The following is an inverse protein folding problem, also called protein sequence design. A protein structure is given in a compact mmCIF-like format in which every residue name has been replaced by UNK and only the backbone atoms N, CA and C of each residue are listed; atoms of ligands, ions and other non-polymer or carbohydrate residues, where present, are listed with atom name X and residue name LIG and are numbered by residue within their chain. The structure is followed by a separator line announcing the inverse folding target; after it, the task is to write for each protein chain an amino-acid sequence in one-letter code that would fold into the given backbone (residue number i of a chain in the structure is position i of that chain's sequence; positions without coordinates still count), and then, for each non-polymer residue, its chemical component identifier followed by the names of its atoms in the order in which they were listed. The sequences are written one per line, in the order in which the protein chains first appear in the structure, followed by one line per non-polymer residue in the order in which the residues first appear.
data_IF_907892398462
#
_entry.id   IF_907892398462
#
_cell.length_a   1.000
_cell.length_b   1.000
_cell.length_c   1.000
_cell.angle_alpha   90.00
_cell.angle_beta   90.00
_cell.angle_gamma   90.00
#
_symmetry.space_group_name_H-M   'P 1'
#
loop_
_entity.id
_entity.type
_entity.pdbx_description
1 polymer ?
#
# COMPACT_ATOMS: atom_id res chain seq x y z
N UNK A 1 -11.81 -11.10 -14.05
CA UNK A 1 -11.32 -11.86 -12.87
C UNK A 1 -10.01 -10.15 -12.55
N UNK A 2 -9.50 -10.05 -14.02
CA UNK A 2 -8.68 -9.14 -13.91
C UNK A 2 -9.36 -7.70 -13.83
N UNK A 3 -10.27 -7.37 -13.51
CA UNK A 3 -10.79 -6.21 -13.33
C UNK A 3 -10.89 -6.31 -12.07
N UNK A 4 -11.53 -7.06 -10.63
CA UNK A 4 -11.10 -7.03 -9.87
C UNK A 4 -10.19 -7.08 -8.98
N UNK A 5 -8.69 -7.25 -9.36
CA UNK A 5 -7.87 -6.63 -8.85
C UNK A 5 -7.42 -5.71 -9.21
N UNK A 6 -8.14 -4.89 -10.45
CA UNK A 6 -7.64 -3.51 -10.53
C UNK A 6 -8.40 -2.58 -9.98
N UNK A 7 -9.83 -3.20 -9.48
CA UNK A 7 -10.52 -2.30 -8.36
C UNK A 7 -9.79 -2.52 -7.37
N UNK A 8 -9.19 -3.07 -6.95
CA UNK A 8 -8.81 -3.97 -5.07
C UNK A 8 -8.00 -3.38 -5.11
N UNK A 9 -6.69 -3.11 -5.97
CA UNK A 9 -5.49 -2.46 -5.88
C UNK A 9 -5.81 -0.58 -5.90
N UNK A 10 -6.89 -0.12 -7.05
CA UNK A 10 -7.05 1.48 -6.94
C UNK A 10 -8.06 1.40 -5.00
N UNK A 11 -8.80 0.73 -4.59
CA UNK A 11 -9.45 0.94 -3.45
C UNK A 11 -8.34 1.21 -2.51
N UNK A 12 -7.32 0.23 -2.62
CA UNK A 12 -6.26 0.22 -1.36
C UNK A 12 -6.01 1.01 -1.53
N UNK A 13 -4.92 1.62 -2.54
CA UNK A 13 -4.37 3.09 -2.93
C UNK A 13 -4.96 4.23 -2.12
N UNK A 14 -6.11 4.30 -2.91
CA UNK A 14 -7.22 5.35 -2.19
C UNK A 14 -7.41 5.26 -0.50
N UNK A 15 -7.86 4.54 -0.33
CA UNK A 15 -7.48 3.90 1.09
C UNK A 15 -6.24 4.25 1.96
N UNK A 16 -5.00 4.17 1.30
CA UNK A 16 -3.88 4.31 1.78
C UNK A 16 -3.17 6.12 1.68
N UNK A 17 -3.60 6.46 0.88
CA UNK A 17 -3.28 7.98 0.45
C UNK A 17 -4.33 8.80 1.27
N UNK A 18 -5.63 8.03 1.85
CA UNK A 18 -6.27 8.76 2.47
C UNK A 18 -5.94 9.13 4.36
N UNK A 19 -5.70 7.64 4.69
CA UNK A 19 -4.93 7.50 5.51
C UNK A 19 -3.62 8.41 5.85
N UNK A 20 -3.08 8.37 5.19
CA UNK A 20 -1.85 9.41 5.35
C UNK A 20 -2.36 10.96 4.93
N UNK A 21 -3.06 11.83 4.35
CA UNK A 21 -3.85 12.75 4.45
C UNK A 21 -4.68 13.11 6.00
N UNK A 22 -4.97 12.02 6.54
CA UNK A 22 -5.73 12.18 7.79
C UNK A 22 -5.12 12.56 8.92
N UNK A 23 -3.92 11.36 8.64
CA UNK A 23 -3.14 11.31 9.99
C UNK A 23 -2.02 12.74 9.62
N UNK A 24 -1.72 13.48 8.30
CA UNK A 24 -1.06 14.59 8.26
C UNK A 24 -2.21 16.11 9.30
N UNK A 25 -3.05 15.73 9.03
CA UNK A 25 -4.00 16.66 9.35
C UNK A 25 -4.35 16.85 11.07
N UNK A 26 -4.45 15.36 11.75
CA UNK A 26 -4.42 15.21 13.41
C UNK A 26 -2.98 15.93 13.70
N UNK A 27 -1.54 15.36 13.15
CA UNK A 27 -0.44 14.87 14.08
C UNK A 27 0.35 16.54 12.97
N UNK A 28 -0.51 16.99 12.94
CA UNK A 28 0.89 17.87 11.60
C UNK A 28 1.77 16.95 10.28
N UNK A 29 2.61 18.07 9.93
CA UNK A 29 3.17 17.90 8.84
C UNK A 29 4.29 17.21 9.29
N UNK A 30 4.12 15.70 8.74
CA UNK A 30 5.15 14.55 9.32
C UNK A 30 5.48 14.14 7.79
N UNK A 31 7.18 13.91 7.40
CA UNK A 31 7.15 13.56 6.24
C UNK A 31 6.90 11.94 6.23
N UNK A 32 6.38 10.88 6.86
CA UNK A 32 6.37 10.06 7.02
C UNK A 32 4.21 9.81 6.39
N UNK A 33 3.73 11.03 6.92
CA UNK A 33 2.41 10.83 5.83
C UNK A 33 2.73 11.20 4.37
N UNK A 34 3.48 11.82 4.62
CA UNK A 34 3.75 12.50 2.79
C UNK A 34 4.41 11.35 1.85
N UNK A 35 4.92 10.36 2.75
CA UNK A 35 5.75 9.22 2.09
C UNK A 35 4.31 8.40 1.73
N UNK A 36 3.43 8.16 2.26
CA UNK A 36 2.21 6.92 2.72
C UNK A 36 1.46 7.75 1.35
N UNK A 37 1.33 9.15 1.20
CA UNK A 37 0.56 9.78 0.16
C UNK A 37 1.38 9.29 -1.46
N UNK A 38 2.60 9.56 -1.25
CA UNK A 38 3.35 9.37 -2.38
C UNK A 38 3.83 8.03 -3.12
N UNK A 39 3.59 6.90 -2.02
CA UNK A 39 3.75 5.49 -2.50
C UNK A 39 1.69 5.12 -3.04
N UNK A 40 0.63 5.77 -2.44
CA UNK A 40 -0.24 5.78 -2.52
C UNK A 40 -0.40 6.45 -4.25
N UNK A 41 -0.01 7.02 -4.69
CA UNK A 41 -0.15 7.56 -5.77
C UNK A 41 0.63 6.69 -7.21
N UNK A 42 2.13 6.20 -6.50
CA UNK A 42 3.26 5.00 -6.82
C UNK A 42 2.47 4.44 -7.84
N UNK A 43 1.22 3.66 -6.70
CA UNK A 43 0.39 2.46 -7.15
C UNK A 43 -0.36 2.46 -8.22
N UNK A 44 -1.40 3.70 -7.54
CA UNK A 44 -1.97 4.00 -9.20
C UNK A 44 -1.58 4.42 -10.18
N UNK A 45 -0.49 4.98 -10.16
CA UNK A 45 -0.01 5.34 -11.61
C UNK A 45 0.60 3.65 -12.14
N UNK A 46 1.19 3.01 -11.22
CA UNK A 46 1.57 2.02 -12.18
C UNK A 46 0.71 1.08 -12.61
N UNK A 47 -0.77 1.07 -12.37
CA UNK A 47 -1.56 0.28 -12.76
C UNK A 47 -1.95 0.93 -14.30
N UNK A 48 -1.18 1.69 -14.79
CA UNK A 48 -1.73 2.66 -16.00
C UNK A 48 -0.72 2.06 -17.09
N UNK A 49 0.42 1.09 -16.45
CA UNK A 49 2.10 0.11 -16.99
C UNK A 49 0.96 -0.81 -18.35
N UNK A 50 1.57 -0.19 -19.42
CA UNK A 50 1.32 -0.94 -20.58
C UNK A 50 1.84 -2.84 -20.53
N UNK A 51 3.34 -2.78 -19.84
CA UNK A 51 3.99 -3.70 -19.66
C UNK A 51 3.80 -4.42 -18.51
N UNK A 52 2.76 -5.39 -18.41
CA UNK A 52 2.06 -6.29 -17.43
C UNK A 52 3.60 -6.83 -16.22
N UNK A 53 4.70 -7.16 -16.67
CA UNK A 53 5.62 -7.79 -15.77
C UNK A 53 6.57 -6.65 -15.15
N UNK A 54 6.15 -5.74 -15.77
CA UNK A 54 7.03 -4.15 -15.34
C UNK A 54 6.00 -3.41 -14.14
N UNK A 55 4.25 -3.54 -14.56
CA UNK A 55 3.44 -3.42 -13.43
C UNK A 55 3.74 -4.35 -12.44
N UNK A 56 3.95 -5.39 -12.58
CA UNK A 56 3.97 -6.75 -10.95
C UNK A 56 5.01 -6.16 -10.24
N UNK A 57 6.12 -6.40 -11.18
CA UNK A 57 7.24 -5.92 -10.09
C UNK A 57 7.56 -4.60 -9.87
N UNK A 58 7.12 -3.66 -10.30
CA UNK A 58 6.79 -1.90 -9.76
C UNK A 58 5.71 -2.04 -8.51
N UNK A 59 4.97 -2.99 -8.54
CA UNK A 59 3.71 -2.99 -7.49
C UNK A 59 4.37 -3.97 -6.16
N UNK A 60 5.07 -4.96 -6.65
CA UNK A 60 5.65 -5.76 -5.07
C UNK A 60 6.81 -4.65 -4.70
N UNK A 61 7.51 -3.64 -5.36
CA UNK A 61 8.39 -2.84 -4.76
C UNK A 61 7.36 -2.05 -4.02
N UNK A 62 6.68 -1.11 -4.16
CA UNK A 62 5.42 -0.25 -3.70
C UNK A 62 4.99 -0.76 -2.44
N UNK A 63 4.56 -2.07 -2.59
CA UNK A 63 4.39 -2.89 -1.41
C UNK A 63 5.14 -2.72 -0.50
N UNK A 64 6.92 -3.20 -1.01
CA UNK A 64 7.68 -3.77 0.28
C UNK A 64 7.73 -2.19 0.95
N UNK A 65 8.16 -1.26 -0.16
CA UNK A 65 8.01 0.37 0.79
C UNK A 65 6.99 0.74 1.69
N UNK A 66 6.00 0.43 1.74
CA UNK A 66 4.73 0.51 2.18
C UNK A 66 4.64 -0.36 3.60
N UNK A 67 5.19 -1.47 3.43
CA UNK A 67 5.07 -2.51 4.49
C UNK A 67 6.41 -1.84 5.89
N UNK A 68 7.28 -1.40 5.21
CA UNK A 68 8.61 -0.41 6.01
C UNK A 68 7.53 0.79 6.37
N UNK A 69 7.58 1.63 5.62
CA UNK A 69 6.50 2.90 6.20
C UNK A 69 5.86 2.35 7.28
N UNK A 70 5.22 1.81 7.23
CA UNK A 70 3.98 1.40 8.32
C UNK A 70 4.62 0.66 9.08
N UNK A 71 5.70 -0.09 9.44
CA UNK A 71 6.12 -0.74 10.21
C UNK A 71 7.43 0.43 11.25
N UNK A 72 8.08 1.29 10.90
CA UNK A 72 8.46 2.13 11.15
C UNK A 72 7.41 3.26 11.94
N UNK A 73 6.44 3.24 11.21
CA UNK A 73 5.17 4.22 12.26
C UNK A 73 4.87 4.23 12.85
N UNK A 74 4.56 2.76 13.19
CA UNK A 74 4.31 1.86 14.30
C UNK A 74 4.73 1.74 15.77
N UNK A 75 6.43 1.97 15.29
CA UNK A 75 7.40 1.84 16.23
C UNK A 75 7.48 3.45 17.20
N UNK A 76 7.22 4.46 16.13
CA UNK A 76 7.08 5.63 16.77
C UNK A 76 5.98 6.13 17.84
N UNK A 77 4.67 4.98 17.03
CA UNK A 77 3.52 5.11 18.33
C UNK A 77 3.58 4.71 19.67
N UNK A 78 4.49 4.55 20.21
CA UNK A 78 5.25 3.60 21.47
C UNK A 78 4.40 2.24 21.50
N UNK A 79 4.77 1.49 20.42
CA UNK A 79 4.51 0.00 20.47
C UNK A 79 2.59 -0.13 21.00
N UNK A 80 1.66 1.26 20.47
CA UNK A 80 0.19 1.03 20.22
C UNK A 80 0.38 0.75 19.18
N UNK A 81 1.28 0.32 18.24
CA UNK A 81 0.90 -0.93 17.21
C UNK A 81 -0.20 -1.73 17.53
N UNK A 82 -1.78 -1.66 17.09
CA UNK A 82 -2.93 -2.49 16.81
C UNK A 82 -2.34 -3.76 16.14
N UNK A 83 -1.31 -4.49 16.42
CA UNK A 83 -0.08 -5.61 15.93
C UNK A 83 -1.41 -6.56 14.96
N UNK A 84 -2.24 -6.33 15.47
CA UNK A 84 -3.74 -6.99 14.69
C UNK A 84 -4.15 -6.34 13.30
N UNK A 85 -4.32 -4.78 13.49
CA UNK A 85 -4.36 -4.45 12.03
C UNK A 85 -3.42 -4.38 11.11
N UNK A 86 -2.07 -4.45 11.92
CA UNK A 86 -1.00 -4.71 10.58
C UNK A 86 -0.25 -6.27 9.82
N UNK A 87 -1.40 -7.29 10.85
CA UNK A 87 -0.97 -8.62 10.76
C UNK A 87 -2.36 -8.67 9.15
N UNK A 88 -3.27 -8.04 9.50
CA UNK A 88 -4.76 -8.02 8.56
C UNK A 88 -4.44 -7.40 7.31
N UNK A 89 -3.43 -6.32 7.52
CA UNK A 89 -2.75 -5.54 6.22
C UNK A 89 -1.84 -6.11 5.59
N UNK A 90 -0.57 -7.11 5.91
CA UNK A 90 -0.26 -8.39 5.92
C UNK A 90 -0.69 -9.24 5.24
N UNK A 91 -1.58 -9.65 5.64
CA UNK A 91 -2.42 -10.67 5.00
C UNK A 91 -3.28 -10.23 4.27
N UNK A 92 -3.65 -9.33 4.23
CA UNK A 92 -4.50 -8.84 2.76
C UNK A 92 -3.45 -8.11 2.04
N UNK A 93 -2.50 -8.02 1.88
CA UNK A 93 -1.47 -8.25 1.07
C UNK A 93 -0.84 -9.38 0.49
N UNK A 94 -0.87 -10.06 1.35
CA UNK A 94 -0.19 -11.53 0.82
C UNK A 94 -1.19 -12.22 -0.30
N UNK A 95 -2.36 -11.69 -0.10
CA UNK A 95 -3.59 -12.24 -0.88
C UNK A 95 -3.84 -11.42 -1.92
N UNK A 96 -3.11 -10.28 -1.58
CA UNK A 96 -3.35 -9.75 -3.28
C UNK A 96 -2.13 -9.72 -4.12
N UNK A 97 -1.04 -10.18 -3.65
CA UNK A 97 0.27 -10.35 -3.90
C UNK A 97 0.06 -11.82 -4.78
N UNK A 98 -0.52 -12.43 -4.53
CA UNK A 98 -1.09 -14.41 -4.64
C UNK A 98 -1.96 -14.31 -5.64
N UNK A 99 -3.11 -13.25 -5.90
CA UNK A 99 -4.38 -13.34 -6.45
C UNK A 99 -3.54 -12.61 -7.81
N UNK A 100 -2.59 -11.90 -7.66
CA UNK A 100 -1.95 -10.65 -9.10
C UNK A 100 -0.82 -12.17 -9.69
N UNK A 101 0.14 -13.16 -8.80
CA UNK A 101 0.85 -13.69 -9.18
C UNK A 101 -0.38 -15.03 -9.83
N UNK A 102 -1.22 -15.46 -9.80
CA UNK A 102 -1.92 -16.70 -9.71
C UNK A 102 -2.49 -15.68 -11.45
N UNK A 103 -2.85 -14.60 -11.17
CA UNK A 103 -3.76 -14.08 -12.81
C UNK A 103 -2.70 -13.33 -13.92
N UNK A 104 -1.20 -13.44 -13.61
CA UNK A 104 -0.80 -13.48 -14.53
C UNK A 104 0.08 -14.42 -15.52
N UNK A 105 0.17 -15.33 -15.10
CA UNK A 105 0.13 -16.85 -15.60
C UNK A 105 -1.17 -17.73 -16.27
#
# INVERSE_FOLDING_TARGET
MTVITYVLISLYAILTGVAGIVQWKETGFQIRSLLFVIVAMGMLVTLFLLNKNMMFVSLIVLFIVLHILAIAEGMLKNGKLTYSHHIIRLNFHLVLLVFVFILIK
#
